data_IF_210295766749
#
_entry.id   IF_210295766749
#
_cell.length_a   1.000
_cell.length_b   1.000
_cell.length_c   1.000
_cell.angle_alpha   90.00
_cell.angle_beta   90.00
_cell.angle_gamma   90.00
#
_symmetry.space_group_name_H-M   'P 1'
#
loop_
_entity.id
_entity.type
_entity.pdbx_description
1 polymer ?
#
# COMPACT_ATOMS: atom_id res chain seq x y z
N UNK A 1 -11.68 -8.39 -6.79
CA UNK A 1 -11.31 -7.06 -6.26
C UNK A 1 -10.63 -7.37 -5.06
N UNK A 2 -10.19 -6.60 -3.93
CA UNK A 2 -9.57 -7.03 -2.87
C UNK A 2 -11.00 -7.15 -1.39
N UNK A 3 -11.03 -7.92 -0.89
CA UNK A 3 -11.98 -8.10 0.58
C UNK A 3 -11.97 -7.37 1.41
N UNK A 4 -12.40 -7.05 2.58
CA UNK A 4 -11.70 -6.44 3.88
C UNK A 4 -11.43 -7.93 5.10
N UNK A 5 -11.88 -8.97 4.59
CA UNK A 5 -11.62 -10.31 4.96
C UNK A 5 -9.83 -11.11 4.38
N UNK A 6 -9.57 -10.32 3.59
CA UNK A 6 -8.54 -10.60 2.57
C UNK A 6 -7.25 -9.82 3.53
N UNK A 7 -7.83 -8.72 3.82
CA UNK A 7 -6.56 -8.31 4.63
C UNK A 7 -6.18 -8.34 5.89
N UNK A 8 -5.01 -8.49 6.15
CA UNK A 8 -5.07 -9.19 7.64
C UNK A 8 -5.58 -8.21 8.66
N UNK A 9 -5.25 -9.03 9.43
CA UNK A 9 -5.99 -8.23 11.37
C UNK A 9 -5.06 -7.15 11.57
N UNK A 10 -5.94 -6.40 12.41
CA UNK A 10 -4.96 -5.30 12.82
C UNK A 10 -3.57 -5.92 13.56
N UNK A 11 -3.72 -6.94 14.37
CA UNK A 11 -2.99 -7.78 15.19
C UNK A 11 -1.85 -8.36 14.16
N UNK A 12 -1.84 -9.10 12.99
CA UNK A 12 -0.56 -9.06 12.32
C UNK A 12 0.19 -8.12 11.55
N UNK A 13 -0.87 -7.20 11.64
CA UNK A 13 0.24 -5.91 10.96
C UNK A 13 1.19 -5.16 11.94
N UNK A 14 1.29 -5.92 13.45
CA UNK A 14 1.88 -5.43 14.57
C UNK A 14 3.72 -6.12 13.79
N UNK A 15 3.26 -7.13 12.90
CA UNK A 15 4.70 -8.07 13.10
C UNK A 15 4.86 -8.40 11.03
N UNK A 16 3.89 -8.33 10.68
CA UNK A 16 4.09 -8.81 8.91
C UNK A 16 3.56 -7.10 8.43
N UNK A 17 3.84 -6.95 6.92
CA UNK A 17 3.17 -5.92 5.71
C UNK A 17 2.28 -7.26 5.16
N UNK A 18 1.35 -6.85 4.58
CA UNK A 18 0.54 -7.71 3.54
C UNK A 18 1.10 -7.33 2.09
N UNK A 19 0.70 -8.12 1.15
CA UNK A 19 1.34 -7.84 -0.15
C UNK A 19 0.38 -8.46 -0.95
N UNK A 20 0.29 -7.90 -2.07
CA UNK A 20 -0.43 -8.67 -3.01
C UNK A 20 -0.22 -8.39 -4.69
N UNK A 21 -1.34 -9.02 -5.51
CA UNK A 21 -0.85 -8.31 -7.06
C UNK A 21 -2.77 -8.67 -7.41
N UNK A 22 -3.08 -7.72 -8.33
CA UNK A 22 -4.43 -7.72 -8.56
C UNK A 22 -4.51 -7.11 -10.17
N UNK A 23 -4.73 -7.61 -10.86
CA UNK A 23 -4.87 -6.40 -12.45
C UNK A 23 -3.94 -6.11 -12.92
N UNK A 24 -2.15 -6.61 -12.75
CA UNK A 24 -1.48 -6.26 -13.15
C UNK A 24 -0.72 -5.27 -12.33
N UNK A 25 -1.37 -5.27 -11.34
CA UNK A 25 -1.05 -4.18 -10.08
C UNK A 25 -0.85 -4.62 -8.94
N UNK A 26 0.26 -4.31 -8.24
CA UNK A 26 0.72 -5.01 -7.12
C UNK A 26 0.66 -3.83 -5.71
N UNK A 27 0.21 -4.44 -4.81
CA UNK A 27 0.07 -3.29 -3.48
C UNK A 27 0.68 -4.14 -2.28
N UNK A 28 1.07 -2.96 -1.10
CA UNK A 28 1.28 -3.16 -0.03
C UNK A 28 0.97 -2.70 0.86
N UNK A 29 0.52 -3.21 2.32
CA UNK A 29 -0.37 -2.54 3.18
C UNK A 29 1.07 -2.41 4.39
N UNK A 30 1.51 -1.55 5.07
CA UNK A 30 2.02 -1.59 6.75
C UNK A 30 1.97 -0.77 7.22
N UNK A 31 2.00 -1.36 9.14
CA UNK A 31 1.65 -0.23 9.82
C UNK A 31 3.11 0.38 9.73
N UNK A 32 2.61 1.58 9.96
CA UNK A 32 3.73 3.09 10.45
C UNK A 32 3.54 3.37 11.76
N UNK A 33 4.20 3.90 12.69
CA UNK A 33 3.96 4.98 13.49
C UNK A 33 5.30 6.33 12.74
N UNK A 34 4.60 7.32 12.60
CA UNK A 34 5.10 8.35 11.68
C UNK A 34 6.31 9.24 12.43
N UNK A 35 7.18 9.38 12.76
CA UNK A 35 7.84 10.68 12.97
C UNK A 35 7.14 11.81 13.41
N UNK A 36 6.84 12.24 14.39
CA UNK A 36 6.07 13.46 14.64
C UNK A 36 7.48 15.19 15.12
N UNK A 37 8.43 14.07 15.69
CA UNK A 37 9.56 15.29 15.98
C UNK A 37 10.60 14.22 15.84
N UNK A 38 11.58 15.00 15.22
CA UNK A 38 13.19 14.41 14.78
C UNK A 38 13.89 14.08 16.02
N UNK A 39 14.38 12.98 16.68
CA UNK A 39 15.10 13.22 17.27
C UNK A 39 16.64 14.10 17.79
N UNK A 40 17.09 14.87 18.66
CA UNK A 40 18.38 16.06 18.36
C UNK A 40 19.37 15.08 19.46
N UNK A 41 20.08 15.79 19.57
CA UNK A 41 21.31 15.72 20.76
C UNK A 41 20.74 15.10 22.12
N UNK A 42 20.01 15.73 22.42
CA UNK A 42 18.98 16.15 23.72
C UNK A 42 17.74 15.31 23.70
N UNK A 43 17.29 15.21 23.24
CA UNK A 43 15.87 14.79 23.07
C UNK A 43 15.60 13.34 22.13
N UNK A 44 14.76 12.45 22.80
CA UNK A 44 14.69 11.12 21.71
C UNK A 44 13.43 11.90 20.54
N UNK A 45 13.87 10.40 19.49
CA UNK A 45 12.43 10.92 18.43
C UNK A 45 11.26 10.50 19.69
N UNK A 46 9.95 11.54 18.84
CA UNK A 46 8.69 11.42 19.40
C UNK A 46 7.88 10.68 18.15
N UNK A 47 7.50 9.44 18.17
CA UNK A 47 6.49 8.61 17.61
C UNK A 47 4.54 9.23 17.85
N UNK A 48 3.95 9.46 16.24
CA UNK A 48 2.83 9.96 16.47
C UNK A 48 1.83 8.14 16.69
N UNK A 49 0.84 8.49 16.71
CA UNK A 49 -0.33 7.48 16.71
C UNK A 49 -0.15 6.75 15.06
N UNK A 50 -0.33 5.14 15.19
CA UNK A 50 -0.10 4.16 14.23
C UNK A 50 -1.30 4.02 13.04
N UNK A 51 -0.37 4.31 12.38
CA UNK A 51 -1.25 3.95 10.65
C UNK A 51 -1.17 3.13 9.81
N UNK A 52 -1.92 2.54 8.57
CA UNK A 52 -1.58 2.07 7.39
C UNK A 52 -1.22 3.03 6.51
N UNK A 53 -0.08 2.51 6.08
CA UNK A 53 0.32 3.28 4.75
C UNK A 53 0.21 2.07 3.58
N UNK A 54 -0.26 2.20 2.56
CA UNK A 54 -0.65 1.89 1.39
C UNK A 54 0.47 1.87 0.26
N UNK A 55 0.51 1.41 -0.15
CA UNK A 55 1.09 1.53 -1.64
C UNK A 55 0.82 1.04 -2.46
N UNK A 56 0.86 0.92 -4.33
CA UNK A 56 0.08 0.62 -5.50
C UNK A 56 1.19 1.03 -6.52
N UNK A 57 1.35 0.05 -7.22
CA UNK A 57 2.29 0.22 -8.18
C UNK A 57 2.19 -0.98 -9.57
N UNK A 58 2.50 -0.59 -10.74
CA UNK A 58 2.46 -1.58 -11.95
C UNK A 58 3.28 -2.55 -11.55
N UNK A 59 2.97 -3.68 -11.65
CA UNK A 59 3.86 -4.79 -11.93
C UNK A 59 5.10 -4.86 -13.24
N UNK A 60 6.13 -5.34 -13.09
CA UNK A 60 5.81 -7.28 -12.53
C UNK A 60 7.02 -6.46 -11.13
N UNK A 61 7.62 -6.04 -11.35
CA UNK A 61 8.96 -5.36 -9.90
C UNK A 61 8.46 -5.91 -8.82
N UNK A 62 9.21 -6.19 -7.58
CA UNK A 62 8.78 -5.78 -6.30
C UNK A 62 8.96 -4.17 -5.91
N UNK A 63 8.58 -3.82 -4.60
CA UNK A 63 8.48 -2.34 -4.23
C UNK A 63 10.03 -1.64 -4.08
N UNK A 64 11.07 -2.35 -3.81
CA UNK A 64 12.41 -2.05 -3.73
C UNK A 64 13.14 -1.96 -5.29
N UNK A 65 12.31 -2.60 -5.87
CA UNK A 65 13.06 -2.44 -7.81
C UNK A 65 11.69 -1.71 -8.27
N UNK A 66 10.64 -0.76 -8.21
CA UNK A 66 10.25 -0.20 -8.67
C UNK A 66 10.45 1.05 -8.20
N UNK A 67 10.39 2.19 -9.19
CA UNK A 67 10.74 3.63 -9.14
C UNK A 67 10.10 3.91 -8.30
N UNK A 68 10.01 5.23 -7.33
CA UNK A 68 8.85 6.07 -6.45
C UNK A 68 8.20 6.64 -7.17
N UNK A 69 8.39 6.94 -8.49
CA UNK A 69 7.59 8.36 -8.92
C UNK A 69 5.77 6.84 -9.84
N UNK A 70 6.38 5.86 -9.83
CA UNK A 70 5.80 5.19 -10.01
C UNK A 70 4.64 4.09 -8.80
N UNK A 71 5.27 4.36 -7.74
CA UNK A 71 4.37 4.28 -6.27
C UNK A 71 3.35 5.19 -6.34
N UNK A 72 2.01 4.76 -6.30
CA UNK A 72 1.01 5.40 -5.51
C UNK A 72 0.75 4.87 -3.94
N UNK A 73 0.60 5.85 -3.11
CA UNK A 73 0.63 5.41 -1.85
C UNK A 73 -0.35 6.86 -1.30
N UNK A 74 -0.92 6.19 0.03
CA UNK A 74 -2.06 7.44 0.50
C UNK A 74 -2.09 6.31 2.59
N UNK A 75 -2.43 7.18 3.33
CA UNK A 75 -2.73 6.74 4.61
C UNK A 75 -3.67 6.97 5.52
N UNK A 76 -3.73 6.08 6.42
CA UNK A 76 -4.94 5.70 6.89
C UNK A 76 -4.94 5.40 8.05
N UNK A 77 -6.01 5.91 9.37
CA UNK A 77 -5.95 5.62 10.88
C UNK A 77 -5.90 3.81 11.28
N UNK A 78 -4.94 3.59 11.70
CA UNK A 78 -4.63 2.15 11.90
C UNK A 78 -5.94 2.02 13.23
N UNK A 79 -7.09 1.57 12.85
CA UNK A 79 -8.75 1.13 13.33
C UNK A 79 -8.83 0.01 12.21
N UNK A 80 -9.96 0.00 12.32
CA UNK A 80 -11.12 -1.15 11.94
C UNK A 80 -11.59 -0.50 10.34
N UNK A 81 -12.06 0.79 10.76
CA UNK A 81 -12.63 1.61 10.02
C UNK A 81 -11.83 2.19 8.67
N UNK A 82 -10.58 2.21 9.18
CA UNK A 82 -9.24 2.61 8.45
C UNK A 82 -8.85 1.47 7.90
N UNK A 83 -8.48 0.18 8.43
CA UNK A 83 -8.48 -0.56 7.30
C UNK A 83 -9.32 -0.90 6.17
N UNK A 84 -10.60 -0.73 6.34
CA UNK A 84 -11.84 -0.84 5.41
C UNK A 84 -11.79 0.16 4.31
N UNK A 85 -11.32 1.75 4.61
CA UNK A 85 -10.64 2.78 3.92
C UNK A 85 -9.73 2.55 2.87
N UNK A 86 -8.77 1.83 3.40
CA UNK A 86 -7.55 1.13 2.72
C UNK A 86 -7.90 0.28 1.40
N UNK A 87 -8.47 -0.86 2.26
CA UNK A 87 -9.25 -1.67 1.16
C UNK A 87 -9.90 -1.43 -0.07
N UNK A 88 -10.85 -0.34 0.23
CA UNK A 88 -11.24 0.54 -0.48
C UNK A 88 -10.56 1.76 -1.63
N UNK A 89 -9.89 2.13 -0.97
CA UNK A 89 -9.28 3.09 -2.01
C UNK A 89 -7.76 1.85 -2.78
N UNK A 90 -7.22 1.07 -2.47
CA UNK A 90 -6.95 -0.38 -3.29
C UNK A 90 -7.90 -0.21 -4.34
N UNK A 91 -9.12 -1.08 -4.05
CA UNK A 91 -9.98 -1.56 -4.59
C UNK A 91 -9.67 0.08 -6.43
N UNK A 92 -10.00 0.97 -5.58
CA UNK A 92 -10.50 2.46 -6.26
C UNK A 92 -9.59 2.53 -7.38
N UNK A 93 -7.91 2.67 -6.69
CA UNK A 93 -6.97 2.65 -7.58
C UNK A 93 -6.70 1.61 -8.73
N UNK A 94 -6.77 0.59 -8.67
CA UNK A 94 -6.64 -0.33 -9.19
C UNK A 94 -7.51 -0.69 -10.30
N UNK A 95 -9.18 -0.30 -10.17
CA UNK A 95 -9.81 -0.72 -10.91
C UNK A 95 -9.82 1.01 -12.10
N UNK A 96 -9.38 1.94 -11.52
CA UNK A 96 -9.06 3.19 -12.19
C UNK A 96 -7.90 3.00 -13.50
N UNK A 97 -6.85 2.59 -12.89
CA UNK A 97 -5.57 1.91 -13.77
C UNK A 97 -6.13 0.41 -14.61
N UNK A 98 -7.03 -0.14 -14.60
CA UNK A 98 -7.17 -1.40 -15.18
C UNK A 98 -7.10 -1.72 -16.72
N UNK A 99 -7.10 -0.50 -17.42
CA UNK A 99 -7.01 -0.27 -19.01
C UNK A 99 -5.74 0.33 -19.23
N UNK A 100 -4.65 0.75 -18.35
CA UNK A 100 -3.38 1.26 -18.20
C UNK A 100 -2.27 0.24 -18.38
N UNK A 101 -2.67 -1.25 -17.53
CA UNK A 101 -1.53 -1.63 -17.62
C UNK A 101 -2.08 -3.41 -17.87
N UNK A 102 -1.21 -3.71 -18.88
CA UNK A 102 -1.78 -4.70 -19.94
C UNK A 102 -2.06 -5.74 -18.93
N UNK A 103 -3.01 -6.85 -18.76
CA UNK A 103 -3.30 -8.21 -18.02
C UNK A 103 -2.68 -8.91 -17.88
N UNK A 104 -2.32 -9.35 -19.81
CA UNK A 104 -1.35 -10.54 -20.06
C UNK A 104 -0.27 -9.58 -20.82
N UNK A 105 0.98 -10.66 -20.69
CA UNK A 105 2.33 -9.78 -21.70
C UNK A 105 2.16 -9.71 -22.72
N UNK A 106 0.78 -10.46 -23.42
CA UNK A 106 0.54 -9.91 -24.99
C UNK A 106 -0.31 -8.80 -25.32
N UNK A 107 -1.07 -8.15 -24.11
CA UNK A 107 -1.77 -7.06 -24.25
C UNK A 107 -0.92 -5.40 -24.39
N UNK A 108 0.09 -5.43 -24.48
CA UNK A 108 1.27 -4.61 -24.72
C UNK A 108 2.05 -4.22 -26.33
N UNK A 109 1.99 -5.67 -26.65
CA UNK A 109 2.72 -5.77 -27.80
C UNK A 109 1.70 -5.18 -29.20
N UNK A 110 1.07 -4.27 -29.51
CA UNK A 110 0.26 -3.89 -30.51
C UNK A 110 0.16 -2.09 -30.13
N UNK A 111 1.23 -1.23 -29.90
CA UNK A 111 1.33 -0.18 -29.65
C UNK A 111 2.70 0.54 -30.15
#
# INVERSE_FOLDING_TARGET
MLTYDDALNLNYYKKTTFTGWMNGMRFLIKREEPVIKEATEDTPEEKGEPIFHAWIWPGPYIFDLTDDSKKTDNTFPFTDDGKKQCVDWINEVISAHSNEYPKNKTDGENL
#
